data_IF_208761090065
#
_entry.id   IF_208761090065
#
_cell.length_a   1.000
_cell.length_b   1.000
_cell.length_c   1.000
_cell.angle_alpha   90.00
_cell.angle_beta   90.00
_cell.angle_gamma   90.00
#
_symmetry.space_group_name_H-M   'P 1'
#
loop_
_entity.id
_entity.type
_entity.pdbx_description
1 polymer ?
#
# COMPACT_ATOMS: atom_id res chain seq x y z
N UNK A 1 -8.11 10.03 -16.24
CA UNK A 1 -7.72 11.18 -16.68
C UNK A 1 -6.29 10.65 -16.12
N UNK A 2 -5.10 11.55 -17.03
CA UNK A 2 -3.57 11.52 -17.36
C UNK A 2 -3.29 11.89 -16.54
N UNK A 3 -2.03 11.77 -15.90
CA UNK A 3 -1.01 11.41 -14.76
C UNK A 3 0.21 12.34 -14.99
N UNK A 4 0.41 11.32 -16.23
CA UNK A 4 1.94 11.95 -17.35
C UNK A 4 2.17 11.24 -18.21
N UNK A 5 2.80 11.95 -19.31
CA UNK A 5 3.25 11.47 -20.39
C UNK A 5 4.50 11.38 -20.91
N UNK A 6 5.59 10.80 -21.86
CA UNK A 6 6.51 11.07 -21.92
C UNK A 6 6.51 11.12 -24.07
N UNK A 7 7.22 11.93 -24.75
CA UNK A 7 7.85 10.84 -25.95
C UNK A 7 8.86 10.32 -25.54
N UNK A 8 9.23 8.53 -25.74
CA UNK A 8 10.29 8.38 -25.75
C UNK A 8 10.83 7.70 -27.10
N UNK A 9 12.14 7.56 -26.88
CA UNK A 9 13.07 6.78 -28.34
C UNK A 9 12.58 5.81 -27.67
N UNK A 10 12.82 4.76 -29.36
CA UNK A 10 12.94 3.33 -29.23
C UNK A 10 14.08 2.81 -29.60
N UNK A 11 14.55 1.79 -28.86
CA UNK A 11 15.95 1.11 -29.36
C UNK A 11 15.80 0.20 -29.73
N UNK A 12 16.91 -0.62 -30.35
CA UNK A 12 17.18 -1.59 -31.33
C UNK A 12 16.80 -2.84 -30.72
N UNK A 13 16.16 -3.80 -31.22
CA UNK A 13 15.23 -5.15 -30.59
C UNK A 13 15.51 -6.69 -31.39
N UNK A 14 16.93 -6.87 -31.79
CA UNK A 14 17.13 -8.00 -32.95
C UNK A 14 16.21 -9.36 -32.65
N UNK A 15 16.07 -9.89 -31.45
CA UNK A 15 15.42 -10.47 -30.74
C UNK A 15 13.99 -10.47 -31.11
N UNK A 16 13.30 -9.40 -30.89
CA UNK A 16 12.24 -9.60 -30.99
C UNK A 16 11.76 -9.03 -32.57
N UNK A 17 12.66 -8.32 -33.24
CA UNK A 17 12.33 -8.93 -34.66
C UNK A 17 12.45 -10.18 -35.37
N UNK A 18 13.15 -11.12 -34.39
CA UNK A 18 13.66 -12.35 -34.73
C UNK A 18 12.10 -13.40 -34.30
N UNK A 19 11.69 -12.84 -33.39
CA UNK A 19 10.15 -13.61 -33.05
C UNK A 19 9.65 -13.12 -34.01
N UNK A 20 9.33 -12.05 -34.26
CA UNK A 20 7.90 -11.09 -34.76
C UNK A 20 8.37 -10.34 -35.88
N UNK A 21 8.79 -11.11 -37.11
CA UNK A 21 9.08 -10.56 -38.07
C UNK A 21 8.47 -9.68 -38.87
N UNK A 22 6.75 -9.93 -39.08
CA UNK A 22 6.17 -9.74 -39.83
C UNK A 22 5.50 -8.27 -38.90
N UNK A 23 5.89 -7.82 -37.71
CA UNK A 23 5.44 -6.51 -36.95
C UNK A 23 6.88 -5.43 -37.27
N UNK A 24 5.69 -4.36 -38.04
CA UNK A 24 7.08 -3.33 -38.42
C UNK A 24 7.83 -2.52 -37.57
N UNK A 25 7.42 -2.34 -36.05
CA UNK A 25 8.24 -1.71 -35.11
C UNK A 25 8.78 -2.84 -34.66
N UNK A 26 9.28 -4.54 -34.97
CA UNK A 26 9.97 -5.50 -34.03
C UNK A 26 11.22 -4.89 -33.67
N UNK A 27 12.13 -4.22 -35.27
CA UNK A 27 13.48 -4.06 -35.01
C UNK A 27 13.63 -3.05 -34.18
N UNK A 28 12.76 -1.82 -33.68
CA UNK A 28 13.12 -0.60 -32.99
C UNK A 28 12.23 -1.07 -31.78
N UNK A 29 11.19 -2.01 -30.75
CA UNK A 29 10.52 -1.88 -30.12
C UNK A 29 10.92 -1.65 -28.40
N UNK A 30 12.09 -1.68 -27.82
CA UNK A 30 12.68 -1.35 -26.32
C UNK A 30 12.42 -0.38 -26.44
N UNK A 31 12.29 -0.04 -24.98
CA UNK A 31 12.50 1.03 -24.48
C UNK A 31 12.24 1.31 -22.88
N UNK A 32 13.28 1.94 -22.33
CA UNK A 32 13.02 2.60 -20.87
C UNK A 32 13.15 4.12 -20.62
N UNK A 33 12.32 4.09 -19.50
CA UNK A 33 12.09 5.67 -19.28
C UNK A 33 11.77 5.28 -17.81
N UNK A 34 12.41 6.51 -16.69
CA UNK A 34 11.75 6.38 -15.48
C UNK A 34 11.02 8.10 -15.71
N UNK A 35 9.40 8.13 -14.84
CA UNK A 35 9.25 9.27 -14.83
C UNK A 35 9.70 10.00 -13.74
N UNK A 36 11.15 9.50 -12.65
CA UNK A 36 11.07 9.93 -11.35
C UNK A 36 9.84 10.25 -10.71
N UNK A 37 9.18 11.21 -10.54
CA UNK A 37 8.40 10.95 -9.49
C UNK A 37 7.30 11.94 -10.04
N UNK A 38 5.95 10.62 -10.48
CA UNK A 38 4.62 10.46 -10.63
C UNK A 38 3.91 10.61 -9.04
N UNK A 39 2.94 11.55 -9.83
CA UNK A 39 1.69 11.50 -8.45
C UNK A 39 0.37 10.57 -8.10
N UNK A 40 0.55 9.19 -7.79
CA UNK A 40 -0.52 8.19 -8.28
C UNK A 40 -1.50 8.86 -6.80
N UNK A 41 -2.50 8.96 -6.92
CA UNK A 41 -3.75 9.33 -5.68
C UNK A 41 -4.02 7.39 -5.52
N UNK A 42 -3.79 7.09 -4.07
CA UNK A 42 -4.05 5.95 -3.40
C UNK A 42 -5.71 5.70 -3.82
N UNK A 43 -6.35 4.43 -3.70
CA UNK A 43 -7.06 4.15 -4.51
C UNK A 43 -7.89 4.45 -5.36
N UNK A 44 -7.19 4.87 -6.90
CA UNK A 44 -7.54 4.72 -7.83
C UNK A 44 -6.71 3.66 -8.78
N UNK A 45 -7.75 2.84 -9.58
CA UNK A 45 -7.22 2.28 -10.60
C UNK A 45 -6.09 3.17 -11.50
N UNK A 46 -4.90 2.68 -11.51
CA UNK A 46 -4.05 3.70 -12.55
C UNK A 46 -3.81 2.62 -14.00
N UNK A 47 -3.42 2.97 -15.20
CA UNK A 47 -3.33 1.99 -16.38
C UNK A 47 -1.74 3.04 -16.92
N UNK A 48 -0.76 2.24 -16.87
CA UNK A 48 0.56 1.98 -17.92
C UNK A 48 0.17 2.16 -19.58
N UNK A 49 0.44 2.88 -20.23
CA UNK A 49 -0.18 2.77 -21.78
C UNK A 49 1.28 2.86 -22.59
N UNK A 50 1.29 2.00 -23.48
CA UNK A 50 2.35 2.44 -24.60
C UNK A 50 1.23 2.87 -26.14
N UNK A 51 2.23 4.01 -26.50
CA UNK A 51 1.40 4.91 -27.24
C UNK A 51 2.25 4.74 -28.80
N UNK A 52 1.83 4.08 -30.25
CA UNK A 52 2.23 4.84 -31.19
C UNK A 52 1.82 5.76 -31.62
N UNK A 53 2.04 7.34 -31.71
CA UNK A 53 0.93 8.40 -32.33
C UNK A 53 1.93 8.48 -33.50
N UNK A 54 1.25 9.20 -34.50
CA UNK A 54 1.55 10.39 -35.48
C UNK A 54 1.73 11.91 -34.85
N UNK A 55 1.54 12.35 -33.67
CA UNK A 55 1.66 13.29 -33.25
C UNK A 55 2.70 13.37 -31.81
N UNK A 56 3.68 14.07 -32.26
CA UNK A 56 4.55 13.93 -31.12
C UNK A 56 4.68 15.03 -29.90
N UNK A 57 2.98 15.83 -29.63
CA UNK A 57 2.93 16.28 -28.58
C UNK A 57 1.02 15.93 -28.02
N UNK A 58 1.49 15.79 -27.03
CA UNK A 58 -0.17 15.51 -26.28
C UNK A 58 -0.21 13.94 -25.89
N UNK A 59 -1.22 13.54 -26.16
CA UNK A 59 -1.81 12.07 -26.18
C UNK A 59 -1.78 11.33 -27.44
N UNK A 60 -1.79 11.96 -28.46
CA UNK A 60 -2.19 11.00 -29.98
C UNK A 60 -3.57 11.63 -30.46
N UNK A 61 -4.19 12.00 -29.18
CA UNK A 61 -5.90 12.47 -29.55
C UNK A 61 -6.41 13.46 -29.88
N UNK A 62 -5.15 14.47 -29.88
CA UNK A 62 -4.94 15.85 -30.13
C UNK A 62 -5.51 16.40 -31.44
N UNK A 63 -6.29 17.27 -32.14
CA UNK A 63 -6.78 17.41 -33.33
C UNK A 63 -6.51 16.69 -34.55
N UNK A 64 -6.82 17.63 -36.11
CA UNK A 64 -7.44 17.22 -37.15
C UNK A 64 -6.89 15.32 -37.80
N UNK A 65 -5.87 15.62 -37.37
CA UNK A 65 -4.58 14.36 -38.04
C UNK A 65 -4.42 13.14 -36.81
N UNK A 66 -5.29 13.23 -35.78
CA UNK A 66 -5.31 12.44 -34.52
C UNK A 66 -5.18 10.59 -35.05
N UNK A 67 -4.02 10.17 -35.17
CA UNK A 67 -3.64 8.60 -35.08
C UNK A 67 -2.93 7.97 -34.37
N UNK A 68 -3.58 6.68 -33.82
CA UNK A 68 -2.73 6.44 -32.63
C UNK A 68 -3.08 4.67 -32.19
N UNK A 69 -1.90 3.82 -31.93
CA UNK A 69 -2.12 2.65 -31.28
C UNK A 69 -1.55 2.20 -30.04
N UNK A 70 -2.59 1.50 -29.52
CA UNK A 70 -2.28 1.52 -28.19
C UNK A 70 -2.00 0.17 -27.23
N UNK A 71 -0.83 -0.28 -26.42
CA UNK A 71 -0.89 -1.04 -25.59
C UNK A 71 -1.13 -0.73 -24.25
N UNK A 72 -1.94 -1.52 -23.66
CA UNK A 72 -2.68 -0.90 -21.80
C UNK A 72 -1.56 -2.19 -21.13
N UNK A 73 -0.63 -1.82 -20.30
CA UNK A 73 -0.42 -2.54 -19.54
C UNK A 73 -1.33 -3.39 -18.59
N UNK A 74 -1.64 -4.40 -17.77
CA UNK A 74 -2.24 -4.10 -16.14
C UNK A 74 -1.03 -4.23 -14.88
N UNK A 75 -1.68 -2.93 -14.84
CA UNK A 75 -0.93 -2.70 -13.36
C UNK A 75 -1.90 -2.75 -12.57
N UNK A 76 -0.98 -3.17 -11.19
CA UNK A 76 -2.03 -3.30 -9.93
C UNK A 76 -2.28 -1.74 -9.28
N UNK A 77 -4.07 -2.15 -8.78
CA UNK A 77 -4.41 -0.94 -8.20
C UNK A 77 -3.57 -0.70 -6.90
N UNK A 78 -3.51 0.72 -6.45
CA UNK A 78 -2.35 1.21 -5.35
C UNK A 78 -3.75 0.85 -4.14
N UNK A 79 -4.03 -0.07 -3.52
CA UNK A 79 -5.07 0.20 -2.60
C UNK A 79 -5.05 -1.21 -1.79
N UNK A 80 -3.38 -1.86 -1.46
CA UNK A 80 -3.36 -2.90 -0.61
C UNK A 80 -2.83 -2.16 0.63
N UNK A 81 -3.08 -2.92 1.81
CA UNK A 81 -2.72 -2.99 3.13
C UNK A 81 -2.65 -4.13 4.39
N UNK A 82 -1.55 -3.97 4.71
CA UNK A 82 -0.96 -5.40 5.58
C UNK A 82 -0.20 -4.81 6.74
N UNK A 83 -0.35 -5.63 7.91
CA UNK A 83 -0.29 -5.62 9.25
C UNK A 83 0.23 -6.64 9.92
N UNK A 84 1.32 -6.83 10.95
CA UNK A 84 0.80 -7.48 11.98
C UNK A 84 1.64 -6.77 13.55
N UNK A 85 0.88 -7.64 14.32
CA UNK A 85 1.06 -6.89 15.76
C UNK A 85 2.27 -8.25 16.36
N UNK A 86 3.61 -7.53 16.57
CA UNK A 86 4.20 -8.67 16.51
C UNK A 86 4.46 -8.76 18.51
N UNK A 87 3.96 -7.62 19.34
CA UNK A 87 4.04 -8.03 20.62
C UNK A 87 3.66 -6.63 20.92
N UNK A 88 2.90 -7.34 22.44
CA UNK A 88 2.15 -6.38 23.17
C UNK A 88 2.27 -6.85 24.61
N UNK A 89 2.62 -5.44 25.28
CA UNK A 89 2.25 -5.75 27.11
C UNK A 89 2.04 -4.39 27.57
N UNK A 90 0.96 -4.87 28.60
CA UNK A 90 0.64 -3.46 29.83
C UNK A 90 1.79 -4.13 30.97
N UNK A 91 2.13 -2.85 31.40
CA UNK A 91 2.82 -3.02 32.86
C UNK A 91 1.63 -2.70 34.32
N UNK A 92 2.16 -2.80 35.62
CA UNK A 92 1.57 -2.93 36.52
C UNK A 92 1.49 -1.26 36.94
N UNK A 93 1.71 0.09 35.86
CA UNK A 93 2.05 1.24 35.56
C UNK A 93 0.62 1.36 34.63
N UNK A 94 -0.02 0.74 34.27
CA UNK A 94 -0.64 0.77 33.06
C UNK A 94 -0.04 1.60 31.61
N UNK A 95 1.26 1.38 31.70
CA UNK A 95 2.25 1.52 30.57
C UNK A 95 2.19 0.09 29.44
N UNK A 96 1.69 0.70 28.05
CA UNK A 96 1.26 -0.17 27.11
C UNK A 96 2.79 -0.19 26.29
N UNK A 97 2.96 -1.21 25.95
CA UNK A 97 4.29 -0.89 24.68
C UNK A 97 4.04 -2.29 23.29
N UNK A 98 3.97 -1.67 22.63
CA UNK A 98 3.19 -2.47 21.13
C UNK A 98 4.38 -2.27 20.22
N UNK A 99 4.63 -3.64 19.85
CA UNK A 99 5.67 -3.45 18.34
C UNK A 99 5.31 -4.29 17.19
N UNK A 100 5.27 -4.01 16.08
CA UNK A 100 4.60 -4.46 15.09
C UNK A 100 5.34 -4.30 13.82
N UNK A 101 4.40 -4.39 12.59
CA UNK A 101 4.39 -3.71 10.98
C UNK A 101 3.84 -3.02 10.61
N UNK A 102 3.01 -2.15 9.73
CA UNK A 102 2.05 -1.95 9.39
C UNK A 102 2.09 -0.59 7.72
N UNK A 103 1.48 -1.60 6.27
CA UNK A 103 2.01 -0.72 5.42
C UNK A 103 0.92 -0.89 4.17
N UNK A 104 0.58 -0.12 3.23
CA UNK A 104 -1.15 0.85 3.54
C UNK A 104 -0.31 1.78 2.22
N UNK A 105 -1.09 0.98 0.86
CA UNK A 105 -0.88 1.78 -0.54
C UNK A 105 -1.84 3.50 0.08
N UNK A 106 -2.89 3.78 0.57
CA UNK A 106 -3.15 4.79 1.21
C UNK A 106 -2.21 5.91 1.96
N UNK A 107 -0.96 5.44 1.70
CA UNK A 107 -0.13 5.99 2.98
C UNK A 107 0.65 7.23 2.05
N UNK A 108 0.63 7.03 0.76
CA UNK A 108 1.31 7.68 -0.41
C UNK A 108 0.86 9.43 0.00
N UNK A 109 1.89 10.24 0.32
CA UNK A 109 1.77 11.56 1.07
C UNK A 109 1.73 11.67 2.21
N UNK A 110 1.43 10.87 3.02
CA UNK A 110 1.14 10.92 4.73
C UNK A 110 2.24 10.41 5.15
N UNK A 111 2.67 11.55 6.09
CA UNK A 111 4.22 12.22 6.31
C UNK A 111 4.15 10.88 7.92
N UNK A 112 3.55 10.72 9.04
CA UNK A 112 3.30 10.84 10.08
C UNK A 112 2.41 9.32 10.21
N UNK A 113 3.18 8.75 11.15
CA UNK A 113 2.65 7.00 11.78
C UNK A 113 2.02 7.32 13.34
N UNK A 114 1.06 6.88 13.15
CA UNK A 114 0.46 6.37 14.16
C UNK A 114 -0.19 5.32 15.18
N UNK A 115 0.23 4.33 16.53
CA UNK A 115 -0.40 3.73 17.19
C UNK A 115 -1.43 4.47 18.02
N UNK A 116 -2.88 4.20 17.72
CA UNK A 116 -4.45 4.52 18.39
C UNK A 116 -4.60 3.81 18.94
N UNK A 117 -5.17 3.43 20.45
CA UNK A 117 -5.50 2.79 21.39
C UNK A 117 -6.96 2.72 21.39
N UNK A 118 -7.77 2.20 21.03
CA UNK A 118 -9.35 1.67 21.80
C UNK A 118 -9.48 0.93 22.48
N UNK A 119 -10.28 1.26 23.43
CA UNK A 119 -10.76 0.20 24.58
C UNK A 119 -12.57 0.34 23.98
N UNK A 120 -12.76 -0.94 24.04
CA UNK A 120 -14.52 -0.78 23.42
C UNK A 120 -14.45 0.17 22.58
N UNK A 121 -14.39 0.63 21.41
CA UNK A 121 -14.47 1.38 20.40
C UNK A 121 -13.91 2.79 20.50
N UNK A 122 -13.55 3.14 21.99
CA UNK A 122 -13.18 4.49 22.55
C UNK A 122 -11.62 5.03 22.09
N UNK A 123 -11.27 5.56 21.70
CA UNK A 123 -9.90 6.10 21.88
C UNK A 123 -9.08 6.55 23.41
N UNK A 124 -8.29 5.51 23.76
CA UNK A 124 -7.67 6.23 24.83
C UNK A 124 -6.17 6.54 25.35
N UNK A 125 -5.56 6.67 23.78
CA UNK A 125 -4.20 6.96 24.02
C UNK A 125 -4.03 6.98 22.41
N UNK A 126 -2.77 7.32 22.35
CA UNK A 126 -2.01 7.25 20.91
C UNK A 126 -0.39 7.70 21.23
N UNK A 127 0.42 7.63 20.29
CA UNK A 127 1.71 7.98 20.17
C UNK A 127 1.90 8.00 18.68
N UNK A 128 2.33 8.93 18.28
CA UNK A 128 3.00 9.05 17.00
C UNK A 128 4.34 8.18 16.66
N UNK A 129 4.81 7.29 15.92
CA UNK A 129 5.78 6.27 15.73
C UNK A 129 6.49 6.83 15.07
N UNK A 130 8.16 6.02 14.37
CA UNK A 130 9.10 6.80 13.54
C UNK A 130 8.92 5.23 12.87
N UNK A 131 8.35 5.22 11.49
CA UNK A 131 9.15 4.01 10.89
C UNK A 131 9.92 3.37 10.70
N UNK A 132 10.59 1.72 11.11
CA UNK A 132 12.06 1.76 10.76
C UNK A 132 11.80 0.21 9.90
N UNK A 133 12.96 0.10 9.23
CA UNK A 133 13.09 -1.22 8.21
C UNK A 133 12.55 -2.24 8.48
N UNK A 134 12.21 -3.03 7.78
CA UNK A 134 11.59 -4.43 8.07
C UNK A 134 11.33 -5.29 6.56
N UNK A 135 13.03 -5.33 5.79
CA UNK A 135 13.65 -6.24 4.83
C UNK A 135 12.71 -7.78 4.75
N UNK A 136 12.11 -8.10 5.80
CA UNK A 136 11.14 -9.60 5.68
C UNK A 136 10.00 -9.18 5.04
N UNK A 137 9.71 -7.49 5.59
CA UNK A 137 8.12 -7.41 4.84
C UNK A 137 8.16 -6.94 3.44
N UNK A 138 8.93 -6.41 3.02
CA UNK A 138 9.64 -5.69 1.42
C UNK A 138 9.46 -7.23 0.93
N UNK A 139 10.53 -8.05 1.17
CA UNK A 139 10.44 -9.35 0.68
C UNK A 139 9.07 -10.30 0.39
N UNK A 140 8.23 -10.36 1.08
CA UNK A 140 6.78 -10.85 0.89
C UNK A 140 5.83 -9.99 0.22
N UNK A 141 5.56 -8.44 0.79
CA UNK A 141 5.09 -7.61 0.43
C UNK A 141 5.72 -6.74 -0.63
N UNK A 142 6.11 -6.83 -1.44
CA UNK A 142 7.14 -6.11 -2.20
C UNK A 142 6.33 -4.82 -3.29
N UNK A 143 4.74 -5.05 -3.29
CA UNK A 143 4.28 -4.18 -4.04
C UNK A 143 3.08 -3.18 -3.05
N UNK A 144 3.64 -3.79 -1.95
CA UNK A 144 2.55 -2.49 -0.98
C UNK A 144 3.51 -1.37 -1.04
N UNK A 145 3.13 -0.01 -1.02
CA UNK A 145 3.88 0.97 -0.78
C UNK A 145 4.73 1.23 -0.04
N UNK A 146 5.95 1.11 -0.24
CA UNK A 146 6.94 1.67 1.50
C UNK A 146 7.01 0.63 2.41
N UNK A 147 6.55 -0.87 1.84
CA UNK A 147 6.48 -2.19 2.68
C UNK A 147 8.58 -2.13 3.59
N UNK A 148 9.14 -2.15 2.86
CA UNK A 148 10.56 -1.99 3.38
C UNK A 148 10.47 -0.57 4.84
N UNK A 149 9.70 0.17 4.61
CA UNK A 149 9.88 1.04 6.18
C UNK A 149 8.46 1.02 6.79
N UNK A 150 8.36 -0.21 7.26
CA UNK A 150 6.88 -0.89 8.15
C UNK A 150 6.88 -0.95 9.33
N UNK A 151 7.92 -1.26 9.78
CA UNK A 151 8.39 -1.26 11.52
C UNK A 151 7.89 -0.68 12.21
N UNK A 152 7.37 -0.86 14.03
CA UNK A 152 7.57 0.28 14.35
C UNK A 152 7.21 -0.44 15.90
N UNK A 153 7.79 0.85 16.69
CA UNK A 153 7.78 0.61 18.34
C UNK A 153 6.91 1.66 19.06
N UNK A 154 6.07 1.16 19.81
CA UNK A 154 5.03 2.33 20.68
C UNK A 154 5.01 2.19 22.08
N UNK A 155 5.32 3.22 23.10
CA UNK A 155 5.18 3.22 24.35
C UNK A 155 4.27 4.14 24.93
N UNK A 156 2.74 3.69 25.24
CA UNK A 156 1.85 4.85 25.50
C UNK A 156 1.35 4.28 26.88
N UNK A 157 1.33 5.21 27.55
CA UNK A 157 0.58 5.62 28.57
C UNK A 157 -0.42 5.48 29.08
N UNK A 158 -1.38 4.90 29.24
CA UNK A 158 -2.99 4.59 29.31
C UNK A 158 -3.49 5.81 30.46
N UNK A 159 -4.46 6.72 30.55
CA UNK A 159 -5.09 6.53 31.35
C UNK A 159 -5.76 5.98 32.64
N UNK A 160 -6.76 5.41 32.22
CA UNK A 160 -6.86 4.40 33.16
C UNK A 160 -6.90 2.71 32.56
N UNK A 161 -7.24 1.89 33.96
CA UNK A 161 -6.61 0.74 33.71
C UNK A 161 -7.58 -0.23 32.41
N UNK A 162 -7.55 -1.05 32.01
CA UNK A 162 -7.65 -1.76 30.87
C UNK A 162 -8.64 -2.97 31.42
N UNK A 163 -9.94 -2.55 30.83
CA UNK A 163 -11.23 -3.57 31.40
C UNK A 163 -12.19 -3.80 30.48
N UNK A 164 -11.58 -3.79 29.36
CA UNK A 164 -12.61 -3.68 28.34
C UNK A 164 -12.00 -4.68 27.39
N UNK A 165 -12.77 -4.29 25.57
CA UNK A 165 -11.93 -4.86 24.62
C UNK A 165 -10.85 -3.84 23.83
N UNK A 166 -9.69 -3.98 24.31
CA UNK A 166 -8.74 -3.26 23.44
C UNK A 166 -8.58 -3.87 21.87
N UNK A 167 -7.89 -2.66 21.25
CA UNK A 167 -7.90 -2.80 19.74
C UNK A 167 -6.98 -1.86 19.37
N UNK A 168 -6.23 -1.78 18.31
CA UNK A 168 -5.60 -0.98 17.68
C UNK A 168 -5.75 -0.52 16.61
N UNK A 169 -5.86 1.14 16.42
CA UNK A 169 -5.53 1.73 15.11
C UNK A 169 -4.11 1.98 14.56
N UNK A 170 -3.90 1.24 13.17
CA UNK A 170 -2.66 2.03 12.78
C UNK A 170 -2.68 2.75 11.87
N UNK A 171 -2.08 4.46 11.95
CA UNK A 171 -2.88 5.29 11.03
C UNK A 171 -1.64 5.78 10.46
N UNK A 172 -1.71 5.50 9.52
CA UNK A 172 -0.91 7.18 8.51
C UNK A 172 -1.52 8.41 8.48
N UNK A 173 -1.09 9.75 8.57
CA UNK A 173 -1.20 10.74 8.55
C UNK A 173 -0.67 11.66 7.77
N UNK A 174 -1.39 12.93 7.14
CA UNK A 174 -0.48 14.57 6.15
C UNK A 174 -0.28 15.23 7.43
N UNK A 175 -0.92 15.06 8.43
CA UNK A 175 -1.04 15.97 9.20
C UNK A 175 -0.16 15.59 11.23
N UNK A 176 0.71 16.55 12.01
CA UNK A 176 0.98 16.16 12.56
C UNK A 176 0.76 16.23 14.00
N UNK A 177 -0.56 16.41 14.25
CA UNK A 177 -1.06 15.68 15.36
C UNK A 177 -1.91 14.35 15.33
N UNK A 178 -1.72 13.51 13.78
CA UNK A 178 -2.80 12.68 13.72
C UNK A 178 -3.80 12.51 12.54
N UNK A 179 -4.45 13.58 12.75
CA UNK A 179 -5.53 14.32 12.09
C UNK A 179 -5.90 14.47 10.86
N UNK A 180 -6.56 15.31 10.17
CA UNK A 180 -6.73 15.11 8.43
C UNK A 180 -7.18 14.26 7.38
N UNK A 181 -5.99 14.04 6.66
CA UNK A 181 -6.42 13.04 5.38
C UNK A 181 -5.64 11.56 6.33
N UNK A 182 -6.01 10.46 6.46
CA UNK A 182 -5.61 9.11 7.12
C UNK A 182 -5.98 8.43 6.45
N UNK A 183 -5.08 7.38 6.70
CA UNK A 183 -5.07 6.05 6.19
C UNK A 183 -5.40 4.81 7.46
N UNK A 184 -6.55 4.15 7.81
CA UNK A 184 -5.87 3.53 9.03
C UNK A 184 -6.41 1.87 8.48
N UNK A 185 -5.89 1.43 9.16
CA UNK A 185 -5.95 -0.02 9.59
C UNK A 185 -6.41 -0.57 10.87
N UNK A 186 -7.50 -0.87 10.96
CA UNK A 186 -8.14 -1.61 12.33
C UNK A 186 -7.69 -3.17 12.78
N UNK A 187 -7.32 -3.22 13.89
CA UNK A 187 -7.10 -4.42 14.19
C UNK A 187 -7.96 -5.04 14.68
N UNK A 188 -8.10 -6.30 14.90
CA UNK A 188 -9.32 -7.35 15.40
C UNK A 188 -9.47 -6.68 17.52
N UNK A 189 -10.39 -6.95 17.92
CA UNK A 189 -10.14 -7.00 19.61
C UNK A 189 -9.01 -8.46 20.22
N UNK A 190 -8.13 -7.56 20.79
CA UNK A 190 -6.99 -8.46 21.51
C UNK A 190 -8.06 -9.32 22.29
N UNK A 191 -8.54 -10.41 21.93
CA UNK A 191 -9.03 -11.42 22.99
C UNK A 191 -8.14 -12.43 23.52
N UNK A 192 -8.19 -12.32 25.15
CA UNK A 192 -7.79 -13.42 25.87
C UNK A 192 -6.35 -13.57 25.50
N UNK A 193 -5.61 -12.47 25.89
CA UNK A 193 -3.88 -12.71 25.64
C UNK A 193 -3.46 -13.08 24.00
N UNK A 194 -4.06 -13.11 23.04
CA UNK A 194 -3.82 -13.95 22.29
C UNK A 194 -4.26 -12.51 21.07
N UNK A 195 -3.00 -12.07 20.52
CA UNK A 195 -2.69 -11.41 19.34
C UNK A 195 -2.85 -12.68 18.07
N UNK A 196 -3.86 -13.09 17.54
CA UNK A 196 -3.93 -13.88 16.41
C UNK A 196 -2.67 -13.35 15.39
N UNK A 197 -1.79 -13.57 14.59
CA UNK A 197 -0.93 -13.06 14.50
C UNK A 197 -1.49 -13.12 12.97
N UNK A 198 -2.26 -12.33 12.30
CA UNK A 198 -2.93 -12.49 11.30
C UNK A 198 -2.92 -11.46 10.25
N UNK A 199 -1.96 -11.53 9.39
CA UNK A 199 -2.03 -10.33 8.71
C UNK A 199 -3.11 -10.57 7.83
N UNK A 200 -3.83 -8.74 7.42
CA UNK A 200 -5.24 -9.00 6.92
C UNK A 200 -4.77 -8.34 6.03
N UNK A 201 -4.89 -8.76 4.17
CA UNK A 201 -4.64 -8.42 3.17
C UNK A 201 -5.81 -7.89 3.18
N UNK A 202 -6.40 -6.46 2.87
CA UNK A 202 -7.32 -5.95 1.93
C UNK A 202 -7.87 -5.95 0.63
N UNK A 203 -8.25 -6.55 -0.28
CA UNK A 203 -8.20 -6.34 -1.67
C UNK A 203 -9.53 -6.76 -2.32
N UNK A 204 -10.00 -5.48 -2.42
CA UNK A 204 -11.24 -5.71 -3.62
C UNK A 204 -12.51 -5.36 -2.43
N UNK A 205 -12.15 -4.60 -0.90
CA UNK A 205 -13.13 -4.71 0.08
C UNK A 205 -13.26 -6.07 0.76
N UNK A 206 -11.85 -7.21 0.26
CA UNK A 206 -12.07 -8.42 0.84
C UNK A 206 -11.07 -8.69 1.62
N UNK A 207 -11.41 -8.95 2.98
CA UNK A 207 -9.66 -9.51 3.72
C UNK A 207 -9.59 -11.07 3.71
N UNK A 208 -8.14 -10.59 3.72
CA UNK A 208 -7.47 -12.52 3.58
C UNK A 208 -6.81 -12.59 4.82
N UNK A 209 -6.45 -13.21 5.51
CA UNK A 209 -5.49 -13.92 6.41
C UNK A 209 -4.48 -14.99 5.87
N UNK A 210 -3.27 -14.50 6.41
CA UNK A 210 -2.42 -15.36 5.95
C UNK A 210 -1.52 -15.85 7.52
N UNK A 211 -1.11 -16.83 6.91
CA UNK A 211 -0.07 -17.85 8.84
C UNK A 211 1.23 -16.51 8.62
N UNK A 212 2.18 -16.74 9.35
CA UNK A 212 3.32 -16.77 9.56
C UNK A 212 4.41 -17.68 8.45
N UNK A 213 3.77 -18.20 7.60
CA UNK A 213 4.25 -18.91 6.35
C UNK A 213 3.88 -18.30 4.83
N UNK A 214 3.05 -16.97 5.11
CA UNK A 214 2.60 -16.56 3.76
C UNK A 214 1.57 -17.25 2.74
N UNK A 215 0.31 -18.26 3.94
CA UNK A 215 -0.14 -18.82 2.74
C UNK A 215 -1.61 -18.38 3.69
N UNK A 216 -2.52 -18.19 2.72
CA UNK A 216 -4.04 -17.78 3.04
C UNK A 216 -4.49 -19.24 3.83
N UNK A 217 -5.25 -18.52 5.00
CA UNK A 217 -5.73 -19.54 5.84
C UNK A 217 -7.40 -18.44 5.86
N UNK A 218 -8.25 -20.00 5.86
CA UNK A 218 -9.70 -19.82 5.60
C UNK A 218 -10.44 -18.13 5.83
N UNK A 219 -11.30 -17.34 5.18
CA UNK A 219 -12.06 -16.84 4.66
C UNK A 219 -13.44 -17.01 6.48
N UNK A 220 -13.37 -16.07 7.10
CA UNK A 220 -14.48 -16.26 7.65
C UNK A 220 -15.42 -15.18 7.06
N UNK A 221 -16.18 -15.36 6.47
CA UNK A 221 -17.63 -14.43 5.96
C UNK A 221 -18.36 -14.45 7.44
N UNK A 222 -17.92 -13.24 8.01
CA UNK A 222 -19.05 -12.18 9.00
C UNK A 222 -19.36 -11.32 8.21
N UNK A 223 -20.64 -11.14 7.66
CA UNK A 223 -21.23 -9.83 7.02
C UNK A 223 -21.10 -8.30 8.64
N UNK A 224 -20.35 -7.42 7.97
CA UNK A 224 -20.56 -6.28 8.73
C UNK A 224 -22.26 -5.89 8.23
N UNK A 225 -22.87 -5.97 8.65
CA UNK A 225 -24.33 -5.18 8.95
C UNK A 225 -24.26 -4.37 9.79
#
# INVERSE_FOLDING_TARGET
MQVASVLVPTNPSLDVAKAYPDTCSAGNARFNYDFARIRLTPGHDHSLVSRYSVIDQGNGDDGVAANHTDFWFPIKTLNQQAFSIDSYQIDAQNKLTVSGWFANDNAIGKKYAYVIVLQDGQEIGRQRVTMTPREDVASVYPIIYNSEMSGFNAAIQLPTTVNGNLNFVLRFSNQADGEGNYADIYTQPIQNGFLRNRVIFTKDNRAFYYNDRGQAVKNFVGAVT
#
